data_IF_079320689544
#
_entry.id   IF_079320689544
#
_cell.length_a   1.000
_cell.length_b   1.000
_cell.length_c   1.000
_cell.angle_alpha   90.00
_cell.angle_beta   90.00
_cell.angle_gamma   90.00
#
_symmetry.space_group_name_H-M   'P 1'
#
loop_
_entity.id
_entity.type
_entity.pdbx_description
1 polymer ?
#
# COMPACT_ATOMS: atom_id res chain seq x y z
N UNK A 1 -10.20 -29.37 -5.07
CA UNK A 1 -10.52 -28.65 -3.95
C UNK A 1 -9.61 -26.85 -4.31
N UNK A 2 -10.52 -26.09 -5.02
CA UNK A 2 -10.17 -24.95 -5.20
C UNK A 2 -9.92 -23.99 -3.92
N UNK A 3 -8.74 -23.39 -3.64
CA UNK A 3 -7.92 -22.91 -2.48
C UNK A 3 -9.25 -21.55 -2.59
N UNK A 4 -9.79 -21.33 -1.40
CA UNK A 4 -10.11 -20.54 -1.13
C UNK A 4 -9.19 -19.71 -1.34
N UNK A 5 -9.39 -18.37 -2.04
CA UNK A 5 -8.56 -17.03 -2.08
C UNK A 5 -8.45 -16.26 -0.98
N UNK A 6 -7.79 -16.51 -0.20
CA UNK A 6 -7.63 -15.50 1.38
C UNK A 6 -7.81 -13.80 0.70
N UNK A 7 -8.79 -13.45 1.59
CA UNK A 7 -8.95 -12.29 0.72
C UNK A 7 -7.74 -10.98 0.91
N UNK A 8 -6.89 -11.02 1.80
CA UNK A 8 -5.06 -10.71 2.03
C UNK A 8 -4.30 -11.55 2.87
N UNK A 9 -2.94 -11.26 2.93
CA UNK A 9 -2.39 -12.06 3.03
C UNK A 9 -1.80 -12.03 5.11
N UNK A 10 -2.70 -12.36 5.74
CA UNK A 10 -2.59 -12.06 7.06
C UNK A 10 -1.00 -12.19 7.66
N UNK A 11 -0.54 -13.42 7.23
CA UNK A 11 0.50 -13.77 7.94
C UNK A 11 1.74 -12.95 7.38
N UNK A 12 1.65 -12.76 6.43
CA UNK A 12 2.83 -11.78 5.52
C UNK A 12 2.39 -10.33 6.52
N UNK A 13 1.38 -10.16 6.76
CA UNK A 13 1.17 -8.48 7.01
C UNK A 13 1.91 -8.51 8.54
N UNK A 14 1.51 -9.75 9.46
CA UNK A 14 2.00 -9.91 10.80
C UNK A 14 3.72 -9.98 10.85
N UNK A 15 3.80 -10.58 9.69
CA UNK A 15 5.73 -10.63 9.89
C UNK A 15 6.25 -9.68 9.55
N UNK A 16 5.65 -8.64 8.29
CA UNK A 16 6.29 -7.31 8.23
C UNK A 16 6.34 -6.55 9.37
N UNK A 17 4.72 -6.31 10.31
CA UNK A 17 4.67 -5.40 11.41
C UNK A 17 5.35 -5.87 12.31
N UNK A 18 5.42 -6.73 12.89
CA UNK A 18 7.10 -7.62 13.88
C UNK A 18 7.34 -7.21 13.26
N UNK A 19 8.57 -7.58 12.14
CA UNK A 19 9.94 -7.07 12.01
C UNK A 19 10.24 -5.41 12.27
N UNK A 20 9.22 -5.04 12.14
CA UNK A 20 9.53 -2.93 11.96
C UNK A 20 9.13 -2.41 13.07
N UNK A 21 8.15 -3.39 14.06
CA UNK A 21 7.78 -2.54 15.37
C UNK A 21 8.63 -3.07 16.33
N UNK A 22 8.58 -4.68 16.13
CA UNK A 22 9.28 -5.12 17.97
C UNK A 22 8.44 -5.79 18.81
N UNK A 23 6.92 -5.26 18.22
CA UNK A 23 5.64 -5.53 18.62
C UNK A 23 5.20 -6.91 18.23
N UNK A 24 3.73 -7.55 19.25
CA UNK A 24 3.19 -8.52 18.70
C UNK A 24 2.18 -8.10 18.32
N UNK A 25 1.66 -8.26 17.04
CA UNK A 25 0.36 -7.33 16.56
C UNK A 25 -1.05 -8.27 17.18
N UNK A 26 -1.81 -7.59 17.81
CA UNK A 26 -2.78 -8.02 18.19
C UNK A 26 -4.33 -8.77 17.44
N UNK A 27 -5.02 -10.10 17.92
CA UNK A 27 -6.07 -9.98 16.92
C UNK A 27 -6.65 -9.34 16.15
N UNK A 28 -6.94 -9.74 14.98
CA UNK A 28 -7.54 -8.67 13.80
C UNK A 28 -6.71 -7.20 13.86
N UNK A 29 -5.78 -6.83 14.64
CA UNK A 29 -5.28 -5.64 13.85
C UNK A 29 -4.28 -5.60 12.45
N UNK A 30 -3.90 -6.76 12.67
CA UNK A 30 -3.67 -6.74 10.84
C UNK A 30 -4.54 -6.66 9.60
N UNK A 31 -5.79 -6.60 10.24
CA UNK A 31 -6.87 -6.42 9.06
C UNK A 31 -6.77 -4.84 9.00
N UNK A 32 -7.06 -4.11 9.72
CA UNK A 32 -6.77 -2.71 9.83
C UNK A 32 -5.74 -2.40 9.16
N UNK A 33 -4.43 -2.71 9.59
CA UNK A 33 -3.26 -2.21 8.85
C UNK A 33 -2.87 -2.70 7.35
N UNK A 34 -3.58 -4.15 6.88
CA UNK A 34 -3.91 -3.93 5.77
C UNK A 34 -4.71 -2.96 4.73
N UNK A 35 -6.08 -2.78 5.71
CA UNK A 35 -6.75 -1.90 5.41
C UNK A 35 -6.47 -0.48 4.53
N UNK A 36 -5.45 -0.18 6.14
CA UNK A 36 -4.97 1.21 5.70
C UNK A 36 -3.56 1.38 4.87
N UNK A 37 -2.93 0.05 4.08
CA UNK A 37 -1.97 -0.35 3.48
C UNK A 37 -3.08 -0.14 1.83
N UNK A 38 -4.28 -0.37 1.85
CA UNK A 38 -4.91 -0.53 0.72
C UNK A 38 -5.37 0.86 0.39
N UNK A 39 -5.95 1.41 0.67
CA UNK A 39 -5.93 2.90 1.21
C UNK A 39 -4.59 3.84 0.67
N UNK A 40 -3.82 3.57 1.27
CA UNK A 40 -2.30 3.95 0.66
C UNK A 40 -1.99 3.63 -0.87
N UNK A 41 -2.25 2.58 -1.21
CA UNK A 41 -1.83 2.00 -2.69
C UNK A 41 -2.91 2.66 -3.56
N UNK A 42 -3.98 3.04 -3.29
CA UNK A 42 -5.22 3.66 -3.81
C UNK A 42 -4.94 4.83 -3.97
N UNK A 43 -4.08 6.13 -2.97
CA UNK A 43 -4.52 7.26 -3.03
C UNK A 43 -2.72 7.12 -4.14
N UNK A 44 -1.84 6.02 -3.37
CA UNK A 44 -0.29 6.31 -4.26
C UNK A 44 -0.60 5.96 -6.26
N UNK A 45 -1.38 4.77 -6.42
CA UNK A 45 -2.13 5.08 -7.71
C UNK A 45 -2.99 5.87 -8.40
N UNK A 46 -3.93 6.68 -7.62
CA UNK A 46 -4.48 7.91 -7.80
C UNK A 46 -3.49 9.44 -8.21
N UNK A 47 -2.50 9.18 -7.36
CA UNK A 47 -1.84 10.51 -7.69
C UNK A 47 -0.71 9.93 -9.05
N UNK A 48 -0.37 8.96 -9.23
CA UNK A 48 1.20 8.38 -9.83
C UNK A 48 -0.13 8.61 -11.15
N UNK A 49 -1.22 8.14 -11.66
CA UNK A 49 -2.05 8.41 -12.93
C UNK A 49 -2.42 9.59 -13.51
N UNK A 50 -2.41 10.51 -12.14
CA UNK A 50 -2.56 12.09 -12.76
C UNK A 50 -1.41 12.59 -13.38
N UNK A 51 -0.13 12.01 -12.10
CA UNK A 51 1.36 12.46 -13.17
C UNK A 51 1.87 12.20 -14.65
N UNK A 52 1.10 10.61 -14.52
CA UNK A 52 1.65 10.26 -15.75
C UNK A 52 1.01 11.01 -17.01
N UNK A 53 -0.31 11.07 -16.68
CA UNK A 53 -1.45 11.66 -17.60
C UNK A 53 -0.26 13.45 -17.64
N UNK A 54 -0.15 14.57 -16.71
CA UNK A 54 0.54 15.26 -17.08
C UNK A 54 1.51 15.46 -17.70
N UNK A 55 2.22 14.54 -18.07
CA UNK A 55 3.37 13.86 -18.75
C UNK A 55 3.38 13.67 -20.32
N UNK A 56 2.08 13.33 -20.36
CA UNK A 56 1.64 13.06 -21.74
C UNK A 56 2.35 11.65 -22.06
N UNK A 57 2.29 10.54 -20.85
CA UNK A 57 2.54 9.23 -20.90
C UNK A 57 1.49 8.43 -20.75
N UNK A 58 0.99 7.35 -21.29
CA UNK A 58 0.05 6.70 -21.58
C UNK A 58 -0.20 5.73 -21.41
N UNK A 59 0.73 5.19 -20.30
CA UNK A 59 0.79 4.23 -19.15
C UNK A 59 1.06 4.86 -17.65
N UNK A 60 1.18 4.27 -16.93
CA UNK A 60 1.43 4.73 -15.16
C UNK A 60 3.30 4.36 -15.38
N UNK A 61 4.27 5.43 -15.62
CA UNK A 61 5.50 5.16 -15.54
C UNK A 61 6.53 4.99 -14.12
N UNK A 62 7.30 4.33 -13.58
CA UNK A 62 7.86 4.48 -12.94
C UNK A 62 8.26 6.05 -12.06
N UNK A 63 8.43 6.50 -13.31
CA UNK A 63 9.14 7.79 -13.08
C UNK A 63 7.58 8.61 -12.26
N UNK A 64 6.52 8.73 -12.62
CA UNK A 64 5.32 9.00 -12.37
C UNK A 64 5.24 8.63 -10.82
N UNK A 65 5.47 7.04 -10.77
CA UNK A 65 5.32 6.83 -8.47
C UNK A 65 6.66 7.66 -8.33
N UNK A 66 7.43 7.60 -8.44
CA UNK A 66 8.53 7.79 -7.51
C UNK A 66 8.52 9.38 -7.56
N UNK A 67 7.95 9.95 -8.44
CA UNK A 67 7.77 11.93 -8.02
C UNK A 67 6.52 11.44 -6.67
N UNK A 68 5.52 10.62 -6.85
CA UNK A 68 4.51 11.08 -5.80
C UNK A 68 4.49 10.36 -4.86
N UNK A 69 5.32 9.14 -4.55
CA UNK A 69 5.64 8.65 -3.36
C UNK A 69 5.90 9.12 -2.36
N UNK A 70 6.74 10.08 -2.11
CA UNK A 70 6.99 11.01 -1.02
C UNK A 70 6.19 12.17 -0.64
N UNK A 71 5.27 12.60 -1.42
CA UNK A 71 4.17 13.09 -0.78
C UNK A 71 3.13 12.25 -0.38
N UNK A 72 2.57 10.99 -0.99
CA UNK A 72 1.86 10.20 -0.54
C UNK A 72 2.00 9.40 0.68
N UNK A 73 3.38 9.46 0.72
CA UNK A 73 3.56 8.89 2.61
C UNK A 73 3.59 9.66 3.46
N UNK A 74 3.71 11.31 3.08
CA UNK A 74 4.04 12.10 4.22
C UNK A 74 1.98 12.08 4.32
N UNK A 75 1.48 12.08 3.53
CA UNK A 75 -0.18 12.11 3.84
C UNK A 75 -0.72 10.82 4.66
N UNK A 76 0.24 9.91 4.69
CA UNK A 76 -0.70 8.76 5.50
C UNK A 76 0.61 8.79 6.94
N UNK A 77 1.44 9.78 7.17
CA UNK A 77 1.58 9.86 8.15
C UNK A 77 1.34 10.16 9.16
N UNK A 78 0.43 9.12 10.60
CA UNK A 78 -0.36 9.59 11.36
C UNK A 78 0.30 10.38 12.16
#
# INVERSE_FOLDING_TARGET
MAATQKLYPRATVKRVVKAHSNRNVSKNADILIFLDYMLFMQELMRESSIQSRKAGEKNISPNSVRKVTERTLRKFKG
#
